data_IF_222492596980
#
_entry.id   IF_222492596980
#
_cell.length_a   1.000
_cell.length_b   1.000
_cell.length_c   1.000
_cell.angle_alpha   90.00
_cell.angle_beta   90.00
_cell.angle_gamma   90.00
#
_symmetry.space_group_name_H-M   'P 1'
#
loop_
_entity.id
_entity.type
_entity.pdbx_description
1 polymer ?
#
# COMPACT_ATOMS: atom_id res chain seq x y z
N UNK A 1 24.97 28.00 36.55
CA UNK A 1 24.61 27.35 35.07
C UNK A 1 24.23 27.77 33.71
N UNK A 2 25.08 27.32 32.78
CA UNK A 2 24.79 28.78 31.54
C UNK A 2 23.72 28.43 30.63
N UNK A 3 23.67 29.44 30.38
CA UNK A 3 22.43 28.83 29.27
C UNK A 3 22.88 28.09 27.79
N UNK A 4 24.30 28.16 27.97
CA UNK A 4 24.46 26.68 27.15
C UNK A 4 24.35 25.21 27.88
N UNK A 5 24.42 25.34 29.18
CA UNK A 5 23.59 23.67 29.16
C UNK A 5 22.54 23.50 29.30
N UNK A 6 21.78 24.72 29.81
CA UNK A 6 20.07 25.08 29.16
C UNK A 6 19.60 24.25 27.51
N UNK A 7 20.52 25.13 27.15
CA UNK A 7 20.50 24.52 25.74
C UNK A 7 20.26 23.10 25.21
N UNK A 8 21.64 23.11 25.92
CA UNK A 8 22.29 21.52 25.52
C UNK A 8 21.04 20.15 26.10
N UNK A 9 20.59 20.61 27.26
CA UNK A 9 19.66 19.53 27.79
C UNK A 9 18.11 20.00 27.14
N UNK A 10 17.67 20.89 26.45
CA UNK A 10 16.28 21.36 25.86
C UNK A 10 16.72 20.39 24.66
N UNK A 11 18.11 20.51 23.74
CA UNK A 11 17.74 19.90 22.50
C UNK A 11 18.09 18.28 22.37
N UNK A 12 18.92 17.75 23.76
CA UNK A 12 18.39 16.72 24.40
C UNK A 12 17.48 15.52 24.51
N UNK A 13 16.93 16.68 24.74
CA UNK A 13 15.43 16.49 25.54
C UNK A 13 14.07 16.45 24.28
N UNK A 14 14.14 17.07 23.29
CA UNK A 14 13.59 17.57 22.33
C UNK A 14 13.95 16.38 21.81
N UNK A 15 15.07 16.11 21.18
CA UNK A 15 15.93 14.63 20.04
C UNK A 15 15.26 13.43 20.57
N UNK A 16 15.04 13.15 22.14
CA UNK A 16 15.06 12.17 22.68
C UNK A 16 12.78 11.97 22.06
N UNK A 17 11.77 13.03 22.33
CA UNK A 17 10.65 13.11 22.12
C UNK A 17 10.76 12.84 20.84
N UNK A 18 11.35 13.42 19.83
CA UNK A 18 10.99 13.24 18.23
C UNK A 18 11.85 11.82 18.25
N UNK A 19 12.68 11.09 18.37
CA UNK A 19 12.99 9.59 18.09
C UNK A 19 11.51 8.83 18.71
N UNK A 20 11.07 9.45 19.72
CA UNK A 20 10.09 8.55 19.90
C UNK A 20 8.94 8.83 19.62
N UNK A 21 8.46 10.18 19.20
CA UNK A 21 7.57 10.04 18.18
C UNK A 21 7.55 9.94 16.73
N UNK A 22 8.65 9.43 16.31
CA UNK A 22 9.20 9.03 14.87
C UNK A 22 9.09 7.27 14.81
N UNK A 23 9.18 6.70 16.10
CA UNK A 23 9.20 5.60 15.78
C UNK A 23 7.91 5.20 16.22
N UNK A 24 6.86 5.76 16.57
CA UNK A 24 5.62 5.46 17.30
C UNK A 24 4.49 5.47 16.08
N UNK A 25 5.08 6.90 15.14
CA UNK A 25 4.31 7.06 13.71
C UNK A 25 4.93 6.07 12.64
N UNK A 26 5.99 5.70 12.93
CA UNK A 26 6.51 4.50 11.92
C UNK A 26 5.66 3.33 11.90
N UNK A 27 5.68 2.63 13.24
CA UNK A 27 4.64 1.64 13.32
C UNK A 27 3.38 1.70 13.15
N UNK A 28 2.91 3.02 13.83
CA UNK A 28 1.29 3.22 13.13
C UNK A 28 1.32 3.07 11.17
N UNK A 29 2.03 4.31 11.08
CA UNK A 29 1.88 3.97 9.42
C UNK A 29 1.63 2.45 8.89
N UNK A 30 3.03 1.50 9.61
CA UNK A 30 2.89 0.22 9.03
C UNK A 30 1.49 -0.78 9.23
N UNK A 31 1.04 -0.18 10.63
CA UNK A 31 -0.37 -1.40 11.03
C UNK A 31 -0.86 -0.99 10.13
N UNK A 32 -1.38 0.73 9.90
CA UNK A 32 -2.37 1.41 8.67
C UNK A 32 -2.38 0.27 7.86
N UNK A 33 -1.03 0.68 6.93
CA UNK A 33 -0.90 0.42 5.41
C UNK A 33 -1.11 -1.14 5.55
N UNK A 34 -0.67 -2.66 6.81
CA UNK A 34 -1.30 -3.62 6.82
C UNK A 34 -2.46 -4.10 6.71
N UNK A 35 -3.34 -2.66 7.59
CA UNK A 35 -4.78 -3.04 7.14
C UNK A 35 -5.66 -2.99 6.08
N UNK A 36 -4.81 -1.61 5.34
CA UNK A 36 -5.00 -1.26 3.96
C UNK A 36 -5.12 -2.30 3.09
N UNK A 37 -3.75 -3.04 3.16
CA UNK A 37 -3.58 -3.63 1.90
C UNK A 37 -4.42 -5.11 2.17
N UNK A 38 -4.99 -5.74 3.33
CA UNK A 38 -6.06 -6.52 3.95
C UNK A 38 -7.25 -6.48 2.97
N UNK A 39 -7.28 -4.75 3.38
CA UNK A 39 -8.86 -4.63 2.74
C UNK A 39 -9.20 -4.48 1.76
N UNK A 40 -8.06 -4.68 0.67
CA UNK A 40 -7.72 -4.43 -0.48
C UNK A 40 -7.80 -5.68 -1.12
N UNK A 41 -7.40 -6.46 -0.58
CA UNK A 41 -7.05 -7.94 -0.78
C UNK A 41 -8.62 -8.43 -0.87
N UNK A 42 -9.70 -8.29 0.70
CA UNK A 42 -10.77 -8.75 0.80
C UNK A 42 -11.64 -8.33 -0.59
N UNK A 43 -11.70 -7.00 -0.94
CA UNK A 43 -12.22 -6.70 -1.65
C UNK A 43 -12.04 -7.09 -3.08
N UNK A 44 -11.03 -7.28 -3.68
CA UNK A 44 -10.67 -8.00 -4.54
C UNK A 44 -11.11 -9.68 -4.78
N UNK A 45 -10.95 -10.08 -3.08
CA UNK A 45 -11.47 -11.52 -3.19
C UNK A 45 -13.02 -11.50 -3.63
N UNK A 46 -13.63 -10.71 -2.99
CA UNK A 46 -14.80 -10.28 -3.37
C UNK A 46 -15.92 -10.36 -4.47
N UNK A 47 -14.93 -9.14 -5.17
CA UNK A 47 -15.28 -8.93 -6.50
C UNK A 47 -14.91 -9.56 -7.58
N UNK A 48 -13.70 -10.94 -7.66
CA UNK A 48 -13.87 -12.14 -8.25
C UNK A 48 -14.87 -12.89 -7.72
N UNK A 49 -15.39 -13.34 -7.02
CA UNK A 49 -16.29 -14.00 -6.26
C UNK A 49 -17.31 -14.14 -6.91
N UNK A 50 -18.07 -12.35 -6.58
CA UNK A 50 -19.18 -12.09 -7.94
C UNK A 50 -18.85 -12.44 -9.12
N UNK A 51 -17.67 -11.95 -10.08
CA UNK A 51 -17.69 -12.41 -11.18
C UNK A 51 -17.08 -13.85 -11.63
N UNK A 52 -16.90 -14.81 -10.58
CA UNK A 52 -17.73 -16.07 -11.09
C UNK A 52 -18.45 -16.34 -10.81
N UNK A 53 -19.49 -16.03 -9.77
CA UNK A 53 -21.11 -15.97 -10.19
C UNK A 53 -21.49 -15.57 -10.88
N UNK A 54 -21.10 -14.57 -11.74
CA UNK A 54 -22.02 -14.02 -12.71
C UNK A 54 -21.51 -15.25 -14.11
N UNK A 55 -20.25 -15.28 -14.16
CA UNK A 55 -19.55 -16.05 -15.79
C UNK A 55 -20.30 -17.27 -15.20
N UNK A 56 -20.42 -18.09 -14.21
CA UNK A 56 -21.25 -19.30 -14.18
C UNK A 56 -22.48 -19.53 -14.70
N UNK A 57 -23.54 -18.29 -14.20
CA UNK A 57 -24.53 -17.87 -14.85
C UNK A 57 -24.77 -17.61 -16.01
N UNK A 58 -24.08 -16.66 -16.88
CA UNK A 58 -23.74 -16.72 -17.83
C UNK A 58 -23.65 -18.14 -18.89
N UNK A 59 -22.16 -19.21 -18.68
CA UNK A 59 -21.87 -20.23 -19.28
C UNK A 59 -23.26 -21.20 -19.30
N UNK A 60 -23.96 -20.97 -17.58
CA UNK A 60 -25.61 -21.57 -17.67
C UNK A 60 -26.58 -21.09 -18.34
N UNK A 61 -26.77 -20.05 -18.99
CA UNK A 61 -27.49 -19.33 -19.98
C UNK A 61 -27.57 -19.75 -21.32
N UNK A 62 -26.14 -19.72 -21.67
CA UNK A 62 -25.47 -19.94 -22.79
C UNK A 62 -26.26 -21.68 -23.49
N UNK A 63 -25.43 -22.55 -22.28
CA UNK A 63 -25.71 -23.83 -22.81
C UNK A 63 -27.33 -24.13 -22.83
N UNK A 64 -28.15 -23.58 -21.51
CA UNK A 64 -29.74 -23.49 -21.81
C UNK A 64 -30.29 -23.16 -23.35
N UNK A 65 -29.35 -22.01 -23.65
CA UNK A 65 -30.18 -21.34 -25.12
C UNK A 65 -29.71 -22.11 -25.80
N UNK A 66 -28.79 -22.75 -26.18
CA UNK A 66 -28.29 -23.55 -27.53
C UNK A 66 -29.11 -24.66 -27.08
N UNK A 67 -29.17 -25.37 -25.80
CA UNK A 67 -30.21 -26.73 -25.47
C UNK A 67 -31.86 -26.31 -25.71
N UNK A 68 -32.23 -25.21 -25.63
CA UNK A 68 -33.73 -24.96 -26.38
C UNK A 68 -33.60 -24.57 -28.00
N UNK A 69 -32.67 -24.23 -28.41
CA UNK A 69 -32.34 -24.18 -30.36
C UNK A 69 -31.94 -25.55 -30.72
N UNK A 70 -32.30 -26.78 -29.88
CA UNK A 70 -31.59 -27.95 -30.37
C UNK A 70 -30.64 -28.13 -31.21
N UNK A 71 -29.29 -27.02 -30.35
CA UNK A 71 -27.94 -27.42 -31.57
C UNK A 71 -27.10 -27.97 -30.27
N UNK A 72 -26.81 -28.99 -31.05
CA UNK A 72 -25.91 -29.57 -30.07
C UNK A 72 -24.39 -28.65 -29.85
N UNK A 73 -23.46 -29.01 -28.42
CA UNK A 73 -22.73 -27.86 -28.16
C UNK A 73 -21.22 -28.46 -29.07
N UNK A 74 -21.44 -29.68 -29.51
CA UNK A 74 -20.22 -30.11 -30.12
C UNK A 74 -20.11 -29.18 -31.50
N UNK A 75 -18.67 -28.43 -31.47
CA UNK A 75 -18.19 -27.57 -32.71
C UNK A 75 -17.89 -26.28 -32.44
N UNK A 76 -18.64 -25.52 -32.96
CA UNK A 76 -19.00 -23.61 -32.60
C UNK A 76 -19.71 -23.34 -31.86
N UNK A 77 -20.39 -24.09 -31.15
CA UNK A 77 -21.39 -23.26 -30.02
C UNK A 77 -20.15 -23.90 -28.54
N UNK A 78 -19.87 -25.37 -28.70
CA UNK A 78 -19.11 -24.90 -27.17
C UNK A 78 -17.85 -24.49 -27.46
N UNK A 79 -17.32 -24.11 -28.54
CA UNK A 79 -16.09 -23.36 -28.64
C UNK A 79 -16.36 -21.98 -27.91
N UNK A 80 -17.10 -21.20 -28.25
CA UNK A 80 -17.70 -20.10 -27.45
C UNK A 80 -18.13 -19.66 -26.19
N UNK A 81 -18.61 -21.65 -25.50
CA UNK A 81 -18.51 -21.25 -23.97
C UNK A 81 -17.41 -21.82 -23.50
N UNK A 82 -16.68 -22.47 -24.20
CA UNK A 82 -15.20 -22.67 -23.49
C UNK A 82 -13.95 -21.43 -23.41
N UNK A 83 -14.31 -20.31 -24.74
CA UNK A 83 -13.77 -18.88 -24.60
C UNK A 83 -14.90 -18.26 -23.88
N UNK A 84 -15.81 -18.20 -23.73
CA UNK A 84 -16.42 -17.67 -22.29
C UNK A 84 -15.71 -17.54 -21.21
N UNK A 85 -15.32 -18.76 -20.88
CA UNK A 85 -14.91 -19.35 -19.21
C UNK A 85 -13.40 -18.91 -19.44
N UNK A 86 -12.75 -19.02 -20.69
CA UNK A 86 -11.38 -18.79 -20.52
C UNK A 86 -10.97 -17.14 -20.08
N UNK A 87 -11.96 -16.51 -21.31
CA UNK A 87 -11.89 -14.89 -21.03
C UNK A 87 -12.60 -14.48 -19.10
N UNK A 88 -13.81 -15.28 -18.99
CA UNK A 88 -13.96 -14.99 -17.73
C UNK A 88 -12.92 -14.92 -16.32
N UNK A 89 -11.98 -16.18 -16.62
CA UNK A 89 -11.34 -16.81 -15.64
C UNK A 89 -10.23 -15.86 -15.97
N UNK A 90 -9.81 -15.35 -16.90
CA UNK A 90 -8.36 -14.20 -17.25
C UNK A 90 -9.50 -12.96 -16.53
N UNK A 91 -10.48 -12.38 -16.35
CA UNK A 91 -10.97 -11.13 -15.74
C UNK A 91 -10.68 -11.37 -14.24
N UNK A 92 -11.19 -12.78 -13.95
CA UNK A 92 -11.05 -12.87 -12.44
C UNK A 92 -9.58 -12.89 -11.76
N UNK A 93 -8.43 -13.40 -12.25
CA UNK A 93 -6.86 -13.90 -12.05
C UNK A 93 -6.68 -11.92 -12.18
N UNK A 94 -6.64 -10.89 -13.47
CA UNK A 94 -6.97 -9.75 -13.64
C UNK A 94 -6.82 -9.13 -12.31
N UNK A 95 -8.43 -9.16 -11.68
CA UNK A 95 -9.32 -8.74 -10.38
C UNK A 95 -8.75 -9.23 -9.01
N UNK A 96 -7.72 -10.37 -9.02
CA UNK A 96 -7.23 -10.68 -7.89
C UNK A 96 -5.56 -10.51 -8.42
N UNK A 97 -4.85 -10.18 -8.85
CA UNK A 97 -3.71 -9.79 -9.70
C UNK A 97 -3.87 -7.97 -8.92
N UNK A 98 -4.60 -7.52 -9.52
CA UNK A 98 -4.44 -5.96 -9.32
C UNK A 98 -4.80 -5.51 -7.88
N UNK A 99 -5.69 -6.61 -6.92
CA UNK A 99 -5.93 -6.21 -5.94
C UNK A 99 -4.89 -6.67 -5.33
N UNK A 100 -3.83 -7.81 -5.04
CA UNK A 100 -2.35 -7.96 -4.86
C UNK A 100 -1.54 -6.80 -4.71
N UNK A 101 -1.58 -6.20 -6.28
CA UNK A 101 -0.95 -4.79 -6.69
C UNK A 101 -0.87 -3.69 -5.69
N UNK A 102 -2.60 -3.35 -5.49
CA UNK A 102 -3.30 -2.50 -4.86
C UNK A 102 -2.33 -2.98 -3.41
N UNK A 103 -2.19 -4.04 -2.95
CA UNK A 103 -1.86 -3.88 -1.31
C UNK A 103 -0.56 -4.37 -1.45
N UNK A 104 -0.02 -4.80 -2.44
CA UNK A 104 1.30 -4.05 -2.26
C UNK A 104 2.08 -2.81 -2.03
N UNK A 105 1.39 -1.77 -3.14
CA UNK A 105 1.20 -0.57 -3.38
C UNK A 105 1.26 0.33 -1.53
N UNK A 106 0.09 -0.36 -1.26
CA UNK A 106 -0.40 0.43 -0.19
C UNK A 106 0.89 0.17 1.43
N UNK A 107 1.30 -1.30 1.20
CA UNK A 107 2.19 -1.38 2.17
C UNK A 107 3.72 -0.50 1.71
N UNK A 108 3.67 -0.70 0.61
CA UNK A 108 5.12 0.49 0.06
C UNK A 108 5.22 1.80 0.21
N UNK A 109 3.88 2.09 0.55
CA UNK A 109 3.47 3.59 0.93
C UNK A 109 3.83 3.92 2.17
N UNK A 110 3.03 2.78 3.40
CA UNK A 110 3.66 2.71 4.70
C UNK A 110 5.11 2.51 5.17
N UNK A 111 6.11 1.87 4.09
CA UNK A 111 7.09 2.15 4.38
C UNK A 111 7.67 2.87 4.10
N UNK A 112 7.61 3.83 3.04
CA UNK A 112 8.60 4.88 2.15
C UNK A 112 7.57 5.96 3.76
N UNK A 113 6.71 5.86 3.90
CA UNK A 113 6.15 7.10 5.15
C UNK A 113 7.41 6.82 6.26
N UNK A 114 7.00 5.43 6.91
CA UNK A 114 7.98 5.54 7.58
C UNK A 114 9.39 5.89 8.12
N UNK A 115 10.10 5.28 6.84
CA UNK A 115 11.46 6.11 6.11
C UNK A 115 11.66 7.37 6.02
N UNK A 116 10.66 8.25 5.39
CA UNK A 116 10.87 9.40 5.28
C UNK A 116 10.66 10.21 6.17
N UNK A 117 10.05 9.85 7.31
CA UNK A 117 9.81 10.22 8.49
C UNK A 117 10.60 10.67 9.65
N UNK A 118 11.47 8.98 9.13
CA UNK A 118 12.99 8.80 9.95
C UNK A 118 14.06 9.77 9.96
N UNK A 119 14.09 10.47 7.84
CA UNK A 119 15.32 10.64 7.58
C UNK A 119 15.37 12.08 7.64
N UNK A 120 13.91 12.71 7.63
CA UNK A 120 13.79 14.40 7.98
C UNK A 120 13.80 14.02 9.89
N UNK A 121 13.10 13.79 9.97
CA UNK A 121 13.87 13.60 11.38
C UNK A 121 15.81 13.81 11.66
N UNK A 122 16.26 12.86 11.21
CA UNK A 122 17.97 12.96 11.00
C UNK A 122 18.04 14.20 10.11
N UNK A 123 17.70 14.49 8.98
CA UNK A 123 17.99 15.66 8.61
C UNK A 123 17.77 17.37 9.07
N UNK A 124 17.24 17.37 9.76
CA UNK A 124 16.58 18.31 10.73
C UNK A 124 17.73 18.38 11.81
N UNK A 125 17.92 17.17 12.88
CA UNK A 125 18.90 16.96 13.40
C UNK A 125 20.65 17.54 12.88
N UNK A 126 21.18 16.82 12.09
CA UNK A 126 22.20 17.23 11.37
C UNK A 126 22.03 18.69 11.16
N UNK A 127 21.37 19.31 10.12
CA UNK A 127 21.30 20.75 9.92
C UNK A 127 20.91 21.28 10.63
N UNK A 128 20.72 21.13 12.03
CA UNK A 128 20.45 22.18 13.28
C UNK A 128 21.22 22.01 14.11
N UNK A 129 22.39 20.72 14.04
CA UNK A 129 23.39 20.89 14.99
C UNK A 129 24.96 21.64 13.99
N UNK A 130 24.55 21.60 12.46
CA UNK A 130 25.64 22.27 11.81
C UNK A 130 25.40 23.50 11.66
N UNK A 131 24.14 23.77 11.82
CA UNK A 131 23.86 25.58 11.63
C UNK A 131 24.01 26.25 12.90
N UNK A 132 24.22 25.19 14.72
CA UNK A 132 24.53 25.33 15.98
C UNK A 132 26.11 25.81 15.70
N UNK A 133 26.99 24.92 15.10
CA UNK A 133 28.29 24.68 14.95
C UNK A 133 28.93 25.94 14.05
N UNK A 134 28.28 26.70 13.46
CA UNK A 134 28.30 27.62 12.23
C UNK A 134 28.64 29.10 12.96
N UNK A 135 27.54 28.88 14.20
CA UNK A 135 27.48 30.16 15.09
C UNK A 135 28.43 30.48 15.68
N UNK A 136 28.65 28.81 15.82
CA UNK A 136 29.94 29.09 17.31
C UNK A 136 31.54 29.67 16.82
N UNK A 137 31.65 28.90 15.56
CA UNK A 137 32.89 29.54 14.70
C UNK A 137 32.96 30.62 13.99
N UNK A 138 31.57 31.63 14.02
CA UNK A 138 31.79 32.62 13.42
C UNK A 138 31.41 33.75 14.89
N UNK A 139 32.75 34.31 15.35
CA UNK A 139 32.16 35.20 16.32
C UNK A 139 33.38 36.25 15.97
N UNK A 140 33.21 37.56 15.03
CA UNK A 140 33.96 38.57 14.80
C UNK A 140 33.98 39.54 15.54
N UNK A 141 34.19 39.28 17.09
CA UNK A 141 34.28 40.35 17.70
C UNK A 141 35.50 40.12 19.02
N UNK A 142 36.90 39.82 18.21
CA UNK A 142 37.92 40.95 18.62
C UNK A 142 37.42 42.35 17.88
#
# INVERSE_FOLDING_TARGET
MSWGDIAKLLSVGATALQAGASIYQARASRKAAKRQASYERKAAGQEAENRRRDLRRRIGLQRASFAAQGIDLEGSPGLLIDETERYGQQDIDDILSMGEMRAGMARRRGRSAAIGGGINAAGSLLGGAFDYYKTFEWDPTD
#
